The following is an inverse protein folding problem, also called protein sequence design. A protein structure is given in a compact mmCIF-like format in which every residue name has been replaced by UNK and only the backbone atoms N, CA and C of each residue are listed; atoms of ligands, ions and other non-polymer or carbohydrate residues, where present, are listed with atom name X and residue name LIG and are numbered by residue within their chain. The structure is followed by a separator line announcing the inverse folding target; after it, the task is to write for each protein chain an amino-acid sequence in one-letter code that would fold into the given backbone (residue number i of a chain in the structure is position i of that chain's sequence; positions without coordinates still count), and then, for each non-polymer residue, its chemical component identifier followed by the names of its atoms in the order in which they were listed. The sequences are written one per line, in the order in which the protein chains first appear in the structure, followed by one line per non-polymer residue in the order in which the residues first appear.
data_IF_014548006658
#
_entry.id   IF_014548006658
#
_cell.length_a   1.000
_cell.length_b   1.000
_cell.length_c   1.000
_cell.angle_alpha   90.00
_cell.angle_beta   90.00
_cell.angle_gamma   90.00
#
_symmetry.space_group_name_H-M   'P 1'
#
loop_
_entity.id
_entity.type
_entity.pdbx_description
1 polymer ?
#
# COMPACT_ATOMS: atom_id res chain seq x y z
N UNK A 1 -12.37 -13.32 17.56
CA UNK A 1 -11.15 -13.44 16.31
C UNK A 1 -10.51 -11.89 16.46
N UNK A 2 -9.49 -11.37 16.47
CA UNK A 2 -8.55 -10.24 16.57
C UNK A 2 -8.84 -9.15 14.99
N UNK A 3 -9.30 -8.56 14.78
CA UNK A 3 -9.17 -7.52 13.51
C UNK A 3 -7.87 -7.64 12.87
N UNK A 4 -8.33 -7.22 11.23
CA UNK A 4 -7.24 -7.66 10.47
C UNK A 4 -6.32 -6.21 10.73
N UNK A 5 -5.26 -6.33 10.35
CA UNK A 5 -4.14 -5.14 10.12
C UNK A 5 -3.77 -4.76 8.87
N UNK A 6 -3.47 -3.59 8.88
CA UNK A 6 -2.60 -2.90 7.30
C UNK A 6 -1.11 -1.87 8.01
N UNK A 7 -0.20 -2.49 7.23
CA UNK A 7 0.95 -2.11 7.70
C UNK A 7 1.74 -1.74 6.15
N UNK A 8 1.92 -0.77 6.20
CA UNK A 8 3.07 0.14 5.24
C UNK A 8 4.37 0.01 5.56
N UNK A 9 5.51 -0.17 4.55
CA UNK A 9 6.79 0.23 5.18
C UNK A 9 7.25 1.52 4.54
N UNK A 10 7.56 2.17 5.02
CA UNK A 10 8.45 3.33 5.53
C UNK A 10 9.68 2.90 5.03
N UNK A 11 10.15 3.42 3.68
CA UNK A 11 11.65 3.15 2.95
C UNK A 11 12.73 2.78 3.55
N UNK A 12 12.54 2.88 5.04
CA UNK A 12 13.79 2.38 6.17
C UNK A 12 13.45 0.53 6.42
N UNK A 13 14.58 0.62 7.07
CA UNK A 13 14.36 -1.23 7.73
C UNK A 13 13.97 -1.10 8.36
N UNK A 14 12.69 -1.89 8.77
CA UNK A 14 11.66 -2.28 9.55
C UNK A 14 11.11 -0.75 10.11
N UNK A 15 10.89 0.05 9.37
CA UNK A 15 10.14 1.30 9.50
C UNK A 15 8.54 0.61 9.11
N UNK A 16 7.72 -0.01 9.81
CA UNK A 16 6.21 0.20 9.94
C UNK A 16 5.43 1.39 9.98
N UNK A 17 4.36 1.46 9.24
CA UNK A 17 3.76 2.22 8.77
C UNK A 17 2.25 1.70 9.19
N UNK A 18 1.42 1.78 10.65
CA UNK A 18 0.44 1.01 10.93
C UNK A 18 -1.13 1.96 10.72
N UNK A 19 -1.78 1.80 9.64
CA UNK A 19 -2.42 2.13 8.87
C UNK A 19 -4.18 1.58 9.80
N UNK A 20 -3.99 1.54 10.48
CA UNK A 20 -5.50 0.87 11.20
C UNK A 20 -5.99 -0.50 11.58
N UNK A 21 -7.00 -1.17 12.31
CA UNK A 21 -7.03 -2.18 12.03
C UNK A 21 -8.78 -2.34 11.37
N UNK A 22 -8.68 -3.31 10.77
CA UNK A 22 -9.70 -3.41 9.37
C UNK A 22 -10.76 -4.69 10.01
N UNK A 23 -11.92 -4.60 10.02
CA UNK A 23 -13.04 -5.30 9.78
C UNK A 23 -12.87 -6.59 9.24
N UNK A 24 -12.95 -7.66 10.02
CA UNK A 24 -13.22 -9.36 8.85
C UNK A 24 -13.99 -9.24 8.46
N UNK A 25 -13.74 -10.08 6.91
CA UNK A 25 -15.15 -10.20 6.41
C UNK A 25 -15.91 -9.35 5.52
N UNK A 26 -14.92 -8.38 5.52
CA UNK A 26 -16.13 -6.91 4.69
C UNK A 26 -14.95 -6.22 3.73
N UNK A 27 -15.17 -6.22 2.84
CA UNK A 27 -14.82 -5.31 1.58
C UNK A 27 -13.72 -3.89 2.26
N UNK A 28 -12.90 -3.37 2.17
CA UNK A 28 -12.16 -2.02 2.73
C UNK A 28 -11.22 -1.83 1.76
N UNK A 29 -11.34 -0.99 1.08
CA UNK A 29 -10.65 -0.27 -0.08
C UNK A 29 -9.19 0.35 0.88
N UNK A 30 -7.92 0.22 0.56
CA UNK A 30 -6.49 0.47 1.04
C UNK A 30 -6.45 1.16 0.03
N UNK A 31 -5.45 2.07 0.19
CA UNK A 31 -4.58 2.76 -0.63
C UNK A 31 -2.97 2.92 0.12
N UNK A 32 -1.94 3.10 -0.48
CA UNK A 32 -0.67 3.72 0.47
C UNK A 32 0.08 4.48 -1.04
N UNK A 33 0.09 5.49 -0.37
CA UNK A 33 0.82 6.87 -1.64
C UNK A 33 2.57 7.07 -0.93
N UNK A 34 3.20 6.87 -1.23
CA UNK A 34 4.57 7.72 -1.40
C UNK A 34 5.20 8.59 -2.20
N UNK A 35 4.74 10.12 -1.17
CA UNK A 35 5.25 10.99 -1.58
C UNK A 35 6.77 11.39 -1.61
N UNK A 36 7.76 11.88 -2.70
CA UNK A 36 9.31 11.97 -2.76
C UNK A 36 9.37 13.58 -3.24
N UNK A 37 10.10 14.27 -1.89
CA UNK A 37 10.45 15.77 -1.76
C UNK A 37 11.61 16.00 -2.29
N UNK A 38 12.34 15.10 -2.74
CA UNK A 38 13.55 15.22 -3.21
C UNK A 38 14.96 15.14 -2.07
N UNK A 39 14.18 14.80 -1.13
CA UNK A 39 15.08 15.00 0.66
C UNK A 39 14.29 13.86 0.94
N UNK A 40 13.65 13.72 1.43
CA UNK A 40 12.67 12.85 2.25
C UNK A 40 11.26 12.41 1.90
N UNK A 41 11.00 11.14 1.79
CA UNK A 41 9.54 10.30 1.67
C UNK A 41 9.03 10.46 2.58
N UNK A 42 7.33 10.52 2.09
CA UNK A 42 5.97 10.45 3.23
C UNK A 42 5.22 9.13 2.26
N UNK A 43 5.31 8.07 3.32
CA UNK A 43 4.52 7.09 3.51
C UNK A 43 2.80 7.22 3.89
N UNK A 44 1.96 7.25 3.06
CA UNK A 44 0.68 7.76 3.51
C UNK A 44 0.02 6.39 3.19
N UNK A 45 -1.01 6.43 4.69
CA UNK A 45 -1.69 4.81 4.57
C UNK A 45 -3.14 6.12 4.44
N UNK A 46 -4.52 5.39 3.48
CA UNK A 46 -5.73 5.61 3.46
C UNK A 46 -6.62 4.08 3.66
N UNK A 47 -7.11 4.28 4.24
CA UNK A 47 -8.57 3.35 4.58
C UNK A 47 -10.13 4.01 4.58
N UNK A 48 -10.34 3.28 3.76
CA UNK A 48 -11.53 4.16 3.18
C UNK A 48 -12.20 5.56 2.74
N UNK A 49 -10.60 5.99 2.05
CA UNK A 49 -10.52 7.03 1.15
C UNK A 49 -10.22 7.73 2.78
N UNK A 50 -10.01 7.67 3.93
CA UNK A 50 -9.14 8.47 4.92
C UNK A 50 -8.02 8.23 4.78
N UNK A 51 -7.31 9.46 5.34
CA UNK A 51 -5.51 9.44 5.66
C UNK A 51 -5.36 8.92 7.10
N UNK A 52 -5.15 7.62 7.11
CA UNK A 52 -4.86 6.87 9.06
C UNK A 52 -3.37 6.81 9.09
N UNK A 53 -2.65 7.30 8.22
CA UNK A 53 -1.22 7.48 8.42
C UNK A 53 -0.39 8.30 7.87
N UNK A 54 0.74 8.69 7.70
CA UNK A 54 1.29 9.91 7.09
C UNK A 54 3.10 10.03 8.29
N UNK A 55 3.96 9.15 7.52
CA UNK A 55 5.18 8.88 8.46
C UNK A 55 6.13 9.52 7.11
N UNK A 56 6.89 10.11 7.68
CA UNK A 56 8.34 10.29 7.01
C UNK A 56 9.74 9.48 7.00
N UNK A 57 10.28 9.56 6.08
CA UNK A 57 11.53 8.35 5.97
C UNK A 57 12.72 9.57 5.20
N UNK A 58 13.78 9.46 5.50
CA UNK A 58 14.97 9.84 4.65
C UNK A 58 15.53 8.99 3.36
N UNK A 59 15.08 7.66 3.14
CA UNK A 59 14.95 7.06 1.94
C UNK A 59 14.38 7.60 0.78
N UNK A 60 14.88 7.38 -0.48
CA UNK A 60 14.61 7.25 -1.76
C UNK A 60 14.14 5.91 -2.09
N UNK A 61 12.64 5.93 -2.56
CA UNK A 61 11.60 4.90 -3.11
C UNK A 61 12.74 4.19 -3.72
N UNK A 62 12.63 2.85 -4.43
CA UNK A 62 12.98 1.66 -5.23
C UNK A 62 12.11 1.14 -5.78
N UNK A 63 12.21 1.33 -7.08
CA UNK A 63 11.37 0.86 -8.09
C UNK A 63 11.89 -0.03 -8.68
N UNK A 64 13.04 -0.63 -8.95
CA UNK A 64 13.89 -1.91 -9.41
C UNK A 64 13.54 -3.25 -8.85
N UNK A 65 12.24 -3.53 -8.73
CA UNK A 65 12.17 -4.91 -7.74
C UNK A 65 10.40 -5.29 -8.69
N UNK A 66 10.07 -6.92 -8.33
CA UNK A 66 9.43 -7.12 -8.85
C UNK A 66 8.20 -6.91 -8.38
N UNK A 67 7.22 -6.64 -8.31
CA UNK A 67 6.37 -7.11 -7.46
C UNK A 67 5.38 -8.18 -7.45
N UNK A 68 5.12 -8.28 -6.24
CA UNK A 68 4.60 -9.81 -5.79
C UNK A 68 2.76 -9.05 -5.29
N UNK A 69 2.02 -9.75 -5.34
CA UNK A 69 0.49 -9.52 -4.74
C UNK A 69 0.10 -11.34 -4.18
N UNK A 70 -0.51 -10.91 -2.63
CA UNK A 70 -1.16 -11.91 -1.91
C UNK A 70 0.39 -12.72 -1.15
N UNK A 71 1.56 -12.54 -1.46
CA UNK A 71 2.75 -13.44 -1.33
C UNK A 71 3.98 -12.62 -0.83
N UNK A 72 4.28 -12.97 0.01
CA UNK A 72 5.84 -12.11 0.36
C UNK A 72 6.92 -12.44 -0.51
N UNK A 73 8.21 -11.30 -0.62
CA UNK A 73 9.21 -11.72 -1.24
C UNK A 73 10.27 -11.91 -0.21
N UNK A 74 11.02 -12.51 -0.08
CA UNK A 74 11.25 -14.01 -0.73
C UNK A 74 10.22 -14.41 -0.09
N UNK A 75 9.50 -15.57 -0.70
CA UNK A 75 8.82 -16.80 -0.62
C UNK A 75 9.59 -18.09 -0.30
N UNK A 76 9.66 -19.16 0.53
CA UNK A 76 9.04 -18.47 2.06
C UNK A 76 9.66 -17.58 2.25
N UNK A 77 9.33 -16.90 3.18
CA UNK A 77 9.75 -15.41 3.75
C UNK A 77 10.19 -16.24 5.69
N UNK A 78 11.52 -16.05 5.47
CA UNK A 78 12.58 -16.54 6.87
C UNK A 78 11.88 -15.42 7.84
N UNK A 79 11.05 -14.41 8.08
CA UNK A 79 11.08 -13.89 8.98
C UNK A 79 9.19 -13.99 9.14
N UNK A 80 8.56 -15.31 8.50
CA UNK A 80 7.13 -15.86 9.02
C UNK A 80 6.20 -14.34 8.52
N UNK A 81 6.39 -13.71 7.52
CA UNK A 81 5.53 -13.53 7.01
C UNK A 81 4.62 -14.58 6.01
N UNK A 82 3.34 -14.50 6.10
CA UNK A 82 2.71 -15.22 5.73
C UNK A 82 1.57 -14.87 3.93
N UNK A 83 1.39 -15.47 3.32
CA UNK A 83 0.32 -15.25 2.10
C UNK A 83 -0.98 -14.66 2.77
N UNK A 84 -1.28 -13.45 2.24
CA UNK A 84 -2.09 -13.32 2.30
C UNK A 84 -4.13 -14.27 2.09
N UNK A 85 -4.54 -13.78 3.27
CA UNK A 85 -5.62 -14.76 3.16
C UNK A 85 -7.18 -14.47 3.06
N UNK A 86 -7.73 -13.82 1.92
CA UNK A 86 -8.84 -13.05 1.58
C UNK A 86 -8.90 -12.89 -0.22
N UNK A 87 -10.04 -12.23 -0.28
CA UNK A 87 -10.21 -11.71 -1.81
C UNK A 87 -10.05 -10.43 -1.73
N UNK A 88 -8.92 -9.95 -3.51
CA UNK A 88 -8.36 -8.94 -3.31
C UNK A 88 -9.14 -8.46 -5.01
N UNK A 89 -8.87 -7.22 -5.33
CA UNK A 89 -10.27 -6.80 -6.21
C UNK A 89 -9.75 -5.42 -6.61
N UNK A 90 -9.77 -4.69 -7.35
CA UNK A 90 -9.53 -3.62 -8.51
C UNK A 90 -7.88 -2.80 -7.78
N UNK A 91 -6.88 -3.92 -7.77
CA UNK A 91 -5.40 -3.40 -7.66
C UNK A 91 -5.20 -3.24 -8.24
N UNK A 92 -4.46 -1.84 -8.12
CA UNK A 92 -3.72 -0.78 -9.01
C UNK A 92 -2.72 -0.25 -8.83
N UNK A 93 -1.56 0.43 -9.61
CA UNK A 93 -0.26 0.86 -9.14
C UNK A 93 0.34 1.88 -10.44
N UNK A 94 0.01 3.18 -9.22
CA UNK A 94 0.08 4.65 -10.16
C UNK A 94 1.57 4.74 -10.22
N UNK A 95 2.23 5.61 -11.35
CA UNK A 95 3.28 6.09 -10.78
C UNK A 95 3.51 7.54 -10.69
N UNK A 96 2.31 8.15 -9.80
CA UNK A 96 2.05 9.54 -9.14
C UNK A 96 1.46 9.14 -7.98
N UNK A 97 2.05 10.11 -7.24
CA UNK A 97 1.71 9.99 -5.55
C UNK A 97 0.68 10.66 -5.54
N UNK A 98 -0.87 10.24 -4.97
CA UNK A 98 -1.78 10.69 -4.78
C UNK A 98 -1.48 11.72 -3.48
N UNK A 99 -2.06 12.36 -3.36
CA UNK A 99 -2.64 13.14 -1.72
C UNK A 99 -3.78 13.34 -1.21
N UNK A 100 -4.54 12.54 -1.71
CA UNK A 100 -6.19 12.36 -1.51
C UNK A 100 -6.38 10.67 -2.35
N UNK A 101 -7.53 10.62 -1.88
CA UNK A 101 -7.90 8.82 -1.97
C UNK A 101 -9.35 9.24 -2.35
N UNK A 102 -9.91 8.65 -3.42
CA UNK A 102 -11.91 8.59 -3.45
C UNK A 102 -11.77 7.47 -4.02
N UNK A 103 -12.47 6.52 -2.79
CA UNK A 103 -12.41 4.84 -2.93
C UNK A 103 -13.08 4.53 -3.81
N UNK A 104 -14.47 5.44 -4.47
CA UNK A 104 -15.57 5.20 -5.22
C UNK A 104 -15.27 5.74 -6.82
N UNK A 105 -13.86 6.13 -6.99
CA UNK A 105 -13.20 6.56 -8.03
C UNK A 105 -13.67 5.60 -8.76
N UNK A 106 -14.26 6.11 -10.10
CA UNK A 106 -14.08 4.90 -11.26
C UNK A 106 -12.68 5.08 -11.93
N UNK A 107 -12.32 4.45 -12.74
CA UNK A 107 -10.96 4.02 -12.85
C UNK A 107 -11.15 3.40 -14.78
N UNK A 108 -11.06 3.90 -15.02
CA UNK A 108 -11.15 3.51 -16.44
C UNK A 108 -9.89 2.19 -17.24
N UNK A 109 -8.78 2.39 -16.40
CA UNK A 109 -7.57 1.57 -16.96
C UNK A 109 -6.76 1.81 -18.03
N UNK A 110 -6.87 3.31 -18.25
CA UNK A 110 -6.39 4.00 -19.69
C UNK A 110 -5.66 4.75 -19.04
N UNK A 111 -5.63 5.38 -18.06
CA UNK A 111 -4.90 6.77 -16.87
C UNK A 111 -3.20 6.78 -17.93
N UNK A 112 -2.93 7.71 -17.85
CA UNK A 112 -2.03 8.18 -18.29
C UNK A 112 -0.64 7.59 -17.60
N UNK A 113 -1.19 7.47 -15.89
CA UNK A 113 -0.09 7.68 -14.97
C UNK A 113 -0.16 6.23 -14.23
N UNK A 114 -1.20 5.15 -14.76
CA UNK A 114 -1.38 3.88 -14.46
C UNK A 114 -0.77 3.20 -14.82
N UNK A 115 0.00 2.31 -14.11
CA UNK A 115 1.11 1.49 -14.42
C UNK A 115 0.51 0.11 -14.22
N UNK A 116 -0.52 -0.36 -13.72
CA UNK A 116 -0.77 -1.65 -13.33
C UNK A 116 -2.02 -1.79 -12.98
N UNK A 117 -3.09 -2.68 -13.45
CA UNK A 117 -4.13 -3.17 -13.19
C UNK A 117 -4.59 -4.26 -13.00
N UNK A 118 -5.74 -5.05 -12.27
CA UNK A 118 -6.15 -6.09 -12.04
C UNK A 118 -7.24 -6.75 -11.16
#
# INVERSE_FOLDING_TARGET
MSNGEVVGYAGDSGSRVFGGALPLNSWVHVALSVVWSGAKSFTKIFVNGVETSNRSSSNTPNFNQTVKIGIPDPYPNPNGFLEFEGGLNNVRIWNTAYTSINPNRVVAGTESDLVMSF
#
